data_IF_015897616937
#
_entry.id   IF_015897616937
#
_cell.length_a   1.000
_cell.length_b   1.000
_cell.length_c   1.000
_cell.angle_alpha   90.00
_cell.angle_beta   90.00
_cell.angle_gamma   90.00
#
_symmetry.space_group_name_H-M   'P 1'
#
loop_
_entity.id
_entity.type
_entity.pdbx_description
1 polymer ?
#
# COMPACT_ATOMS: atom_id res chain seq x y z
N UNK A 1 20.61 21.94 12.74
CA UNK A 1 19.78 23.05 11.93
C UNK A 1 19.02 22.29 11.14
N UNK A 2 17.63 22.10 11.31
CA UNK A 2 17.10 21.31 10.26
C UNK A 2 16.95 22.51 8.65
N UNK A 3 17.81 22.10 7.80
CA UNK A 3 17.54 22.24 6.17
C UNK A 3 16.87 21.13 5.81
N UNK A 4 15.29 21.89 5.83
CA UNK A 4 13.98 21.73 5.15
C UNK A 4 14.04 21.61 3.61
N UNK A 5 14.91 20.49 3.10
CA UNK A 5 15.39 20.08 2.24
C UNK A 5 14.74 18.98 2.06
N UNK A 6 14.45 18.81 0.07
CA UNK A 6 13.85 17.10 -0.25
C UNK A 6 15.14 16.30 -0.48
N UNK A 7 15.86 15.52 0.10
CA UNK A 7 17.06 14.25 0.05
C UNK A 7 16.16 13.82 -0.12
N UNK A 8 16.73 12.68 -1.32
CA UNK A 8 16.81 11.18 -1.92
C UNK A 8 17.44 10.51 -0.43
N UNK A 9 16.64 9.58 0.01
CA UNK A 9 16.83 8.91 1.03
C UNK A 9 16.27 7.57 0.46
N UNK A 10 16.83 6.55 1.31
CA UNK A 10 16.35 4.98 0.70
C UNK A 10 16.68 4.00 1.67
N UNK A 11 15.68 3.09 2.27
CA UNK A 11 15.08 2.34 3.28
C UNK A 11 13.73 1.67 3.35
N UNK A 12 13.46 0.68 4.11
CA UNK A 12 11.96 0.20 4.85
C UNK A 12 11.45 1.37 5.36
N UNK A 13 12.04 1.77 6.14
CA UNK A 13 11.67 3.59 7.15
C UNK A 13 11.11 4.54 5.96
N UNK A 14 11.48 4.76 4.99
CA UNK A 14 10.39 5.35 4.11
C UNK A 14 9.08 4.89 3.24
N UNK A 15 8.64 3.30 3.53
CA UNK A 15 7.86 2.77 3.00
C UNK A 15 6.54 2.68 4.40
N UNK A 16 6.37 2.90 5.41
CA UNK A 16 5.54 3.35 6.06
C UNK A 16 4.98 5.27 6.19
N UNK A 17 5.72 6.05 5.83
CA UNK A 17 5.11 7.24 5.78
C UNK A 17 4.47 7.39 4.49
N UNK A 18 5.09 6.27 3.31
CA UNK A 18 4.21 6.61 2.00
C UNK A 18 2.92 5.64 2.29
N UNK A 19 2.62 4.90 3.22
CA UNK A 19 1.47 3.73 3.36
C UNK A 19 0.51 4.83 4.16
N UNK A 20 0.80 5.80 5.02
CA UNK A 20 0.22 6.05 5.83
C UNK A 20 -0.02 7.68 4.92
N UNK A 21 0.82 7.51 4.11
CA UNK A 21 -0.35 9.54 3.28
C UNK A 21 -1.28 8.61 2.74
N UNK A 22 -1.44 7.42 2.17
CA UNK A 22 -2.08 7.13 0.88
C UNK A 22 -3.32 6.73 2.12
N UNK A 23 -3.20 5.90 3.05
CA UNK A 23 -4.34 6.15 4.12
C UNK A 23 -4.80 7.15 4.38
N UNK A 24 -4.28 8.14 4.77
CA UNK A 24 -4.74 9.68 4.90
C UNK A 24 -5.57 10.06 3.92
N UNK A 25 -5.08 9.82 3.04
CA UNK A 25 -5.77 9.94 1.61
C UNK A 25 -7.37 9.50 1.57
N UNK A 26 -7.28 8.29 1.60
CA UNK A 26 -8.05 7.86 1.95
C UNK A 26 -9.70 8.03 2.40
N UNK A 27 -9.30 8.47 3.72
CA UNK A 27 -9.92 8.91 4.87
C UNK A 27 -10.32 10.43 4.81
N UNK A 28 -9.44 11.17 4.27
CA UNK A 28 -9.96 12.86 3.85
C UNK A 28 -10.98 12.65 2.86
N UNK A 29 -10.71 11.71 1.89
CA UNK A 29 -12.48 11.34 0.89
C UNK A 29 -13.50 10.78 1.76
N UNK A 30 -12.98 9.74 2.27
CA UNK A 30 -13.94 8.85 2.39
C UNK A 30 -13.94 8.77 4.19
N UNK A 31 -14.42 9.23 5.02
CA UNK A 31 -13.78 9.37 6.67
C UNK A 31 -14.99 8.52 7.21
N UNK A 32 -15.94 7.74 6.85
CA UNK A 32 -17.06 6.54 7.34
C UNK A 32 -16.58 5.42 7.10
N UNK A 33 -15.08 5.08 6.10
CA UNK A 33 -14.32 4.32 6.31
C UNK A 33 -13.53 3.54 7.49
N UNK A 34 -14.05 2.58 7.90
CA UNK A 34 -12.95 1.72 9.07
C UNK A 34 -11.22 1.71 8.72
N UNK A 35 -10.96 1.61 10.07
CA UNK A 35 -9.17 1.06 9.65
C UNK A 35 -9.31 -0.30 9.22
N UNK A 36 -9.90 -1.17 9.30
CA UNK A 36 -10.06 -2.28 8.62
C UNK A 36 -10.01 -2.16 7.48
N UNK A 37 -11.42 -1.56 6.74
CA UNK A 37 -11.73 -1.13 5.73
C UNK A 37 -10.78 -0.48 4.81
N UNK A 38 -9.85 0.51 5.33
CA UNK A 38 -9.03 0.77 5.02
C UNK A 38 -7.60 0.04 4.55
N UNK A 39 -7.34 -0.55 5.33
CA UNK A 39 -5.99 -1.96 5.32
C UNK A 39 -6.67 -2.86 4.16
N UNK A 40 -7.66 -3.01 4.45
CA UNK A 40 -8.14 -3.97 3.03
C UNK A 40 -8.02 -3.41 1.64
N UNK A 41 -8.47 -2.51 1.65
CA UNK A 41 -8.60 -1.42 0.52
C UNK A 41 -6.87 -1.41 -0.10
N UNK A 42 -6.12 -1.25 0.58
CA UNK A 42 -4.55 -0.40 0.60
C UNK A 42 -3.73 -1.74 -0.01
N UNK A 43 -4.23 -2.94 0.93
CA UNK A 43 -4.00 -4.41 0.36
C UNK A 43 -4.36 -4.86 -0.85
N UNK A 44 -5.45 -5.27 -1.03
CA UNK A 44 -6.57 -5.35 -2.10
C UNK A 44 -6.08 -4.71 -3.28
N UNK A 45 -5.84 -3.57 -3.68
CA UNK A 45 -5.88 -2.27 -4.52
C UNK A 45 -4.22 -2.53 -5.14
N UNK A 46 -3.60 -2.46 -4.33
CA UNK A 46 -1.80 -2.76 -4.84
C UNK A 46 -1.71 -3.11 -6.55
N UNK A 47 -0.71 -3.13 -6.83
CA UNK A 47 -0.31 -3.58 -8.33
C UNK A 47 0.48 -5.01 -8.01
N UNK A 48 -0.15 -5.91 -8.83
CA UNK A 48 0.99 -7.24 -8.69
C UNK A 48 1.38 -7.24 -10.10
N UNK A 49 3.24 -7.88 -9.31
CA UNK A 49 3.87 -8.32 -10.79
C UNK A 49 4.06 -9.24 -10.69
N UNK A 50 3.75 -10.23 -11.91
CA UNK A 50 4.77 -11.23 -12.13
C UNK A 50 6.11 -11.59 -12.77
N UNK A 51 6.96 -11.19 -11.79
CA UNK A 51 8.58 -11.40 -12.02
C UNK A 51 8.85 -12.33 -11.35
N UNK A 52 9.97 -12.64 -11.67
CA UNK A 52 11.13 -13.56 -10.70
C UNK A 52 12.01 -12.70 -10.20
N UNK A 53 12.47 -12.49 -8.69
CA UNK A 53 13.54 -11.71 -7.68
C UNK A 53 14.39 -12.40 -7.26
N UNK A 54 15.25 -11.66 -6.91
CA UNK A 54 16.32 -12.44 -5.92
C UNK A 54 15.24 -12.41 -4.81
N UNK A 55 15.21 -13.26 -4.01
CA UNK A 55 15.24 -13.38 -2.25
C UNK A 55 16.42 -12.68 -1.63
N UNK A 56 15.35 -11.82 -0.58
CA UNK A 56 16.27 -10.89 -0.01
C UNK A 56 16.81 -11.98 1.05
N UNK A 57 18.43 -11.81 1.27
CA UNK A 57 18.98 -13.09 2.45
C UNK A 57 20.15 -12.61 2.36
N UNK A 58 20.48 -12.15 3.50
CA UNK A 58 21.28 -11.80 4.21
C UNK A 58 23.04 -12.40 3.43
N UNK A 59 22.97 -13.93 2.57
CA UNK A 59 23.93 -14.73 2.65
C UNK A 59 23.79 -14.11 1.31
N UNK A 60 23.64 -13.35 0.38
CA UNK A 60 23.42 -13.23 -1.11
C UNK A 60 22.88 -15.01 -1.70
N UNK A 61 21.93 -15.35 -1.46
CA UNK A 61 21.80 -16.43 -2.19
C UNK A 61 21.15 -16.07 -3.55
N UNK A 62 20.81 -17.07 -4.62
CA UNK A 62 20.63 -16.54 -5.98
C UNK A 62 19.05 -17.12 -6.12
N UNK A 63 19.03 -17.05 -5.16
CA UNK A 63 17.39 -18.06 -5.88
C UNK A 63 16.22 -16.95 -5.62
N UNK A 64 15.90 -17.18 -6.91
CA UNK A 64 15.28 -16.64 -7.37
C UNK A 64 13.20 -17.20 -6.94
N UNK A 65 12.45 -16.06 -6.28
CA UNK A 65 11.09 -15.96 -5.83
C UNK A 65 10.26 -15.48 -6.45
N UNK A 66 8.67 -15.87 -6.64
CA UNK A 66 8.18 -14.71 -7.25
C UNK A 66 7.76 -14.01 -6.27
N UNK A 67 8.08 -12.25 -6.83
CA UNK A 67 7.65 -11.36 -6.46
C UNK A 67 6.38 -11.09 -5.37
N UNK A 68 5.27 -11.81 -6.08
CA UNK A 68 4.04 -12.11 -4.92
C UNK A 68 4.13 -12.97 -3.71
N UNK A 69 5.45 -13.52 -3.89
CA UNK A 69 5.90 -14.19 -2.07
C UNK A 69 6.29 -13.79 -1.10
N UNK A 70 7.03 -12.53 -1.73
CA UNK A 70 7.94 -11.47 -0.09
C UNK A 70 7.34 -10.92 0.50
N UNK A 71 5.52 -10.31 -0.05
CA UNK A 71 4.73 -9.69 1.01
C UNK A 71 3.25 -10.54 1.44
N UNK A 72 2.93 -10.05 2.27
CA UNK A 72 1.42 -10.51 2.55
C UNK A 72 0.63 -10.55 1.57
N UNK A 73 0.92 -9.27 0.90
CA UNK A 73 0.07 -8.85 -0.26
C UNK A 73 0.47 -9.52 -1.82
N UNK A 74 1.79 -9.65 -1.82
CA UNK A 74 2.38 -9.94 -2.95
C UNK A 74 2.42 -8.38 -3.89
N UNK A 75 1.70 -7.16 -3.44
CA UNK A 75 1.81 -6.35 -4.47
C UNK A 75 2.39 -4.97 -3.77
N UNK A 76 2.20 -4.18 -4.62
CA UNK A 76 3.27 -2.98 -4.98
C UNK A 76 1.77 -2.02 -4.66
N UNK A 77 2.18 -0.36 -3.18
CA UNK A 77 0.61 -0.03 -3.07
C UNK A 77 0.63 1.28 -4.23
N UNK A 78 -0.75 1.40 -4.76
CA UNK A 78 -1.23 2.30 -5.29
C UNK A 78 -2.04 3.06 -4.86
N UNK A 79 -1.96 4.47 -5.28
CA UNK A 79 -3.11 5.29 -4.46
C UNK A 79 -4.29 5.57 -5.31
N UNK A 80 -4.36 5.77 -6.33
CA UNK A 80 -5.30 5.40 -7.70
C UNK A 80 -6.10 4.55 -7.55
N UNK A 81 -5.79 3.33 -7.52
CA UNK A 81 -6.50 2.05 -7.43
C UNK A 81 -6.96 1.94 -6.15
N UNK A 82 -6.77 2.39 -5.04
CA UNK A 82 -6.74 2.61 -3.88
C UNK A 82 -8.44 3.33 -3.43
N UNK A 83 -8.25 4.96 -3.99
CA UNK A 83 -9.27 5.95 -4.51
C UNK A 83 -10.37 5.09 -4.88
N UNK A 84 -9.97 4.57 -6.39
CA UNK A 84 -11.25 3.63 -7.04
C UNK A 84 -12.08 2.83 -5.95
N UNK A 85 -10.84 2.13 -5.48
CA UNK A 85 -11.91 0.58 -4.69
C UNK A 85 -12.58 1.56 -2.80
N UNK A 86 -12.13 2.42 -2.43
CA UNK A 86 -12.30 2.96 -1.87
C UNK A 86 -13.77 3.38 -2.00
N UNK A 87 -13.84 4.50 -3.24
CA UNK A 87 -15.21 5.20 -3.52
C UNK A 87 -16.15 3.87 -3.73
N UNK A 88 -16.06 2.82 -3.92
CA UNK A 88 -17.31 1.72 -3.82
C UNK A 88 -17.60 1.16 -2.69
N UNK A 89 -16.40 0.81 -2.09
CA UNK A 89 -16.71 0.39 -0.47
C UNK A 89 -17.33 1.36 -0.16
N UNK A 90 -17.23 2.71 0.03
CA UNK A 90 -17.99 4.32 0.80
C UNK A 90 -19.15 3.58 0.02
N UNK A 91 -19.70 3.78 -0.99
CA UNK A 91 -20.54 3.46 -1.72
C UNK A 91 -21.85 2.34 -1.18
N UNK A 92 -21.14 1.32 -1.32
CA UNK A 92 -22.13 0.12 -0.51
C UNK A 92 -22.31 0.35 0.98
N UNK A 93 -21.62 0.54 1.59
CA UNK A 93 -21.63 1.22 2.90
C UNK A 93 -22.71 1.85 3.25
N UNK A 94 -22.70 2.81 2.37
CA UNK A 94 -24.03 4.10 2.40
C UNK A 94 -25.65 3.49 2.25
N UNK A 95 -25.29 2.43 1.41
CA UNK A 95 -26.57 1.58 0.88
C UNK A 95 -26.91 1.03 1.83
N UNK A 96 -26.08 0.12 2.53
CA UNK A 96 -26.44 -0.68 3.83
C UNK A 96 -26.79 0.41 4.78
N UNK A 97 -26.59 1.46 5.34
CA UNK A 97 -27.55 2.77 6.03
C UNK A 97 -28.59 2.94 6.06
N UNK A 98 -29.12 2.85 4.31
CA UNK A 98 -30.52 3.16 4.12
C UNK A 98 -31.45 1.91 4.26
#
# INVERSE_FOLDING_TARGET
MANNKYEFDSGTSLAAPIVSGVAALIRSYYPTLTAAEVKSIILESGISYDIMVNRPAENGSNDKVHFSELSKSGKVVNAYNALLMAKEVAKKKKKKKR
#
